data_IF_542204927063
#
_entry.id   IF_542204927063
#
_cell.length_a   1.000
_cell.length_b   1.000
_cell.length_c   1.000
_cell.angle_alpha   90.00
_cell.angle_beta   90.00
_cell.angle_gamma   90.00
#
_symmetry.space_group_name_H-M   'P 1'
#
loop_
_entity.id
_entity.type
_entity.pdbx_description
1 polymer ?
#
# COMPACT_ATOMS: atom_id res chain seq x y z
N UNK A 1 1.23 23.40 -8.71
CA UNK A 1 0.23 22.66 -8.77
C UNK A 1 0.32 22.06 -10.26
N UNK A 2 -0.55 20.65 -10.30
CA UNK A 2 -0.89 20.58 -11.54
C UNK A 2 -2.34 19.51 -11.74
N UNK A 3 -3.21 19.91 -12.79
CA UNK A 3 -4.34 19.29 -12.92
C UNK A 3 -4.05 18.03 -14.29
N UNK A 4 -3.12 17.43 -14.32
CA UNK A 4 -2.65 16.32 -15.75
C UNK A 4 -3.49 15.44 -15.53
N UNK A 5 -3.76 14.88 -14.50
CA UNK A 5 -5.00 13.83 -13.65
C UNK A 5 -6.45 13.88 -14.23
N UNK A 6 -6.89 15.36 -14.38
CA UNK A 6 -8.30 15.28 -15.38
C UNK A 6 -8.14 15.03 -16.19
N UNK A 7 -7.35 14.07 -17.39
CA UNK A 7 -7.60 13.59 -18.44
C UNK A 7 -7.42 11.89 -18.06
N UNK A 8 -7.35 11.39 -17.04
CA UNK A 8 -7.30 9.99 -16.73
C UNK A 8 -8.57 9.72 -15.68
N UNK A 9 -9.32 8.51 -15.91
CA UNK A 9 -10.27 8.02 -14.91
C UNK A 9 -9.22 7.67 -13.91
N UNK A 10 -9.95 8.17 -12.30
CA UNK A 10 -9.02 7.86 -11.05
C UNK A 10 -9.38 5.76 -10.80
N UNK A 11 -9.16 5.14 -10.62
CA UNK A 11 -9.42 3.73 -10.40
C UNK A 11 -9.85 3.63 -8.66
N UNK A 12 -10.65 2.96 -8.22
CA UNK A 12 -11.11 2.78 -6.67
C UNK A 12 -11.77 4.26 -5.98
N UNK A 13 -12.37 5.21 -7.12
CA UNK A 13 -12.84 6.46 -6.38
C UNK A 13 -14.17 6.43 -7.16
N UNK A 14 -15.02 7.04 -6.10
CA UNK A 14 -16.59 7.34 -7.05
C UNK A 14 -16.24 8.08 -7.79
N UNK A 15 -17.38 8.33 -8.64
CA UNK A 15 -16.88 9.05 -9.70
C UNK A 15 -17.20 10.87 -9.21
N UNK A 16 -17.86 10.86 -7.82
CA UNK A 16 -18.42 12.35 -7.50
C UNK A 16 -16.97 13.04 -7.09
N UNK A 17 -16.10 11.99 -6.63
CA UNK A 17 -15.09 12.27 -5.75
C UNK A 17 -13.58 12.29 -6.69
N UNK A 18 -13.50 11.41 -7.58
CA UNK A 18 -12.48 11.93 -8.99
C UNK A 18 -11.59 13.08 -8.83
N UNK A 19 -12.59 14.16 -8.43
CA UNK A 19 -11.88 15.50 -8.68
C UNK A 19 -10.40 15.20 -7.77
N UNK A 20 -10.76 15.35 -6.68
CA UNK A 20 -9.94 14.71 -5.27
C UNK A 20 -8.99 14.27 -5.46
N UNK A 21 -8.45 13.54 -6.89
CA UNK A 21 -7.23 12.61 -6.92
C UNK A 21 -6.95 12.84 -8.27
N UNK A 22 -7.27 13.59 -9.08
CA UNK A 22 -7.15 14.09 -10.61
C UNK A 22 -6.73 15.38 -10.41
N UNK A 23 -6.30 16.22 -9.56
CA UNK A 23 -5.73 17.58 -8.99
C UNK A 23 -5.01 17.39 -8.19
N UNK A 24 -3.28 17.93 -7.91
CA UNK A 24 -2.33 17.78 -6.87
C UNK A 24 -1.58 19.10 -6.87
N UNK A 25 -0.97 19.36 -5.52
CA UNK A 25 -0.50 20.38 -5.09
C UNK A 25 1.43 19.29 -5.13
N UNK A 26 1.93 19.95 -5.93
CA UNK A 26 3.77 19.49 -5.77
C UNK A 26 4.42 20.33 -5.39
N UNK A 27 5.78 20.31 -4.86
CA UNK A 27 6.40 21.49 -4.78
C UNK A 27 8.29 20.67 -5.04
N UNK A 28 9.11 21.37 -5.03
CA UNK A 28 10.51 21.33 -5.89
C UNK A 28 10.92 20.99 -4.00
N UNK A 29 10.30 21.54 -3.24
CA UNK A 29 11.48 21.61 -1.48
C UNK A 29 10.20 20.76 -0.70
N UNK A 30 10.69 20.67 0.24
CA UNK A 30 9.75 20.40 1.38
C UNK A 30 8.53 21.16 1.82
N UNK A 31 7.07 20.81 1.54
CA UNK A 31 6.34 22.07 2.19
C UNK A 31 5.07 21.62 2.79
N UNK A 32 4.58 22.32 3.45
CA UNK A 32 3.59 21.48 4.62
C UNK A 32 2.25 22.64 4.40
N UNK A 33 1.73 22.05 6.07
CA UNK A 33 0.33 22.70 5.86
C UNK A 33 0.16 22.99 7.68
N UNK A 34 -0.48 23.95 7.98
CA UNK A 34 -0.54 24.13 9.19
C UNK A 34 -1.95 24.18 9.47
N UNK A 35 -2.91 23.43 10.52
CA UNK A 35 -4.19 23.07 10.50
C UNK A 35 -4.20 23.33 12.20
N UNK A 36 -4.88 24.77 12.55
CA UNK A 36 -5.67 24.80 14.01
C UNK A 36 -6.49 23.67 14.65
N UNK A 37 -5.97 23.02 15.91
CA UNK A 37 -7.10 22.30 16.40
C UNK A 37 -7.49 23.02 17.60
N UNK A 38 -8.78 22.80 17.85
CA UNK A 38 -9.19 23.61 19.59
C UNK A 38 -9.49 22.62 20.37
N UNK A 39 -10.04 21.32 19.81
CA UNK A 39 -10.51 20.19 20.88
C UNK A 39 -10.13 19.26 21.20
N UNK A 40 -10.23 18.06 22.44
CA UNK A 40 -9.18 17.59 22.69
C UNK A 40 -10.62 16.32 22.14
N UNK A 41 -10.01 15.22 21.79
CA UNK A 41 -10.35 14.27 20.91
C UNK A 41 -9.77 13.09 20.27
N UNK A 42 -9.83 12.43 19.75
CA UNK A 42 -9.61 11.01 18.73
C UNK A 42 -9.74 11.71 17.31
N UNK A 43 -8.74 11.98 16.50
CA UNK A 43 -8.99 12.37 15.00
C UNK A 43 -8.13 11.48 14.18
N UNK A 44 -8.53 11.77 12.55
CA UNK A 44 -7.81 11.12 11.71
C UNK A 44 -7.57 11.93 10.66
N UNK A 45 -5.88 12.02 10.18
CA UNK A 45 -5.95 12.52 9.18
C UNK A 45 -5.51 11.55 7.91
N UNK A 46 -6.26 11.89 6.86
CA UNK A 46 -6.75 11.29 5.36
C UNK A 46 -5.67 12.30 4.45
N UNK A 47 -4.93 11.23 3.67
CA UNK A 47 -3.70 12.27 2.79
C UNK A 47 -4.36 11.68 1.52
N UNK A 48 -4.88 11.62 0.25
CA UNK A 48 -5.31 11.34 -0.98
C UNK A 48 -4.17 11.74 -2.08
N UNK A 49 -3.51 10.18 -2.67
CA UNK A 49 -2.66 10.62 -3.58
C UNK A 49 -3.49 9.78 -4.59
N UNK A 50 -2.90 9.96 -5.48
CA UNK A 50 -2.82 9.13 -7.25
C UNK A 50 -1.29 9.35 -7.86
N UNK A 51 -1.08 8.42 -8.42
CA UNK A 51 -0.05 8.31 -9.10
C UNK A 51 0.13 8.91 -11.14
N UNK A 52 -0.29 9.45 -11.16
CA UNK A 52 -0.83 10.04 -13.06
C UNK A 52 0.48 10.61 -13.79
N UNK A 53 1.77 10.44 -13.17
CA UNK A 53 2.72 11.05 -14.48
C UNK A 53 3.67 10.09 -14.82
N UNK A 54 4.17 9.44 -13.56
CA UNK A 54 5.26 8.12 -13.47
C UNK A 54 4.66 6.92 -13.78
N UNK A 55 5.32 5.96 -14.55
CA UNK A 55 4.75 4.84 -14.78
C UNK A 55 6.01 3.55 -14.10
N UNK A 56 6.67 4.07 -13.54
CA UNK A 56 7.39 2.51 -12.41
C UNK A 56 7.80 3.13 -10.76
N UNK A 57 8.00 2.55 -10.38
CA UNK A 57 8.07 2.41 -8.85
C UNK A 57 9.58 3.32 -9.00
N UNK A 58 10.16 3.59 -7.55
CA UNK A 58 11.16 4.41 -7.87
C UNK A 58 11.58 5.96 -8.06
N UNK A 59 10.72 6.29 -8.89
CA UNK A 59 10.73 8.08 -9.75
C UNK A 59 10.16 8.89 -8.37
N UNK A 60 9.16 8.27 -7.63
CA UNK A 60 8.65 9.37 -6.68
C UNK A 60 8.63 8.87 -5.18
N UNK A 61 9.67 9.28 -4.51
CA UNK A 61 9.47 9.01 -3.11
C UNK A 61 9.65 10.28 -2.54
N UNK A 62 8.93 10.35 -1.06
CA UNK A 62 9.20 11.14 -0.10
C UNK A 62 8.22 11.17 1.37
N UNK A 63 8.69 11.35 1.98
CA UNK A 63 8.22 10.89 3.78
C UNK A 63 7.06 12.20 3.65
N UNK A 64 6.32 11.53 4.72
CA UNK A 64 5.08 12.69 5.21
C UNK A 64 5.43 12.97 6.60
N UNK A 65 5.28 13.52 7.30
CA UNK A 65 5.83 13.92 8.93
C UNK A 65 4.72 14.99 9.42
N UNK A 66 3.98 14.53 10.73
CA UNK A 66 3.05 15.03 11.37
C UNK A 66 3.65 15.00 12.67
N UNK A 67 3.47 16.95 12.83
CA UNK A 67 4.49 17.36 14.12
C UNK A 67 5.61 16.83 14.36
N UNK A 68 6.25 16.88 13.37
CA UNK A 68 7.89 16.61 13.40
C UNK A 68 7.83 14.60 13.20
N UNK A 69 6.70 13.75 13.79
CA UNK A 69 6.85 12.66 13.74
C UNK A 69 6.90 12.01 11.98
N UNK A 70 7.23 11.16 11.73
CA UNK A 70 7.20 10.54 10.44
C UNK A 70 6.49 9.25 10.84
N UNK A 71 5.03 9.94 10.11
CA UNK A 71 4.20 9.13 9.59
C UNK A 71 3.97 8.06 8.68
N UNK A 72 4.30 8.52 7.27
CA UNK A 72 4.81 7.92 6.07
C UNK A 72 6.07 8.05 5.98
N UNK A 73 6.77 7.06 5.74
CA UNK A 73 8.67 6.74 5.52
C UNK A 73 8.53 6.02 3.83
N UNK A 74 9.25 6.61 3.01
CA UNK A 74 9.54 6.24 1.88
C UNK A 74 8.49 5.86 0.74
N UNK A 75 7.40 6.39 1.19
CA UNK A 75 6.39 6.87 -0.11
C UNK A 75 6.85 7.01 -1.27
N UNK A 76 6.12 5.75 -1.71
CA UNK A 76 5.91 5.50 -3.38
C UNK A 76 4.93 4.75 -3.84
N UNK A 77 3.93 6.22 -4.15
CA UNK A 77 2.48 5.92 -4.53
C UNK A 77 2.12 5.11 -5.86
N UNK A 78 3.17 5.10 -6.77
CA UNK A 78 3.18 4.19 -8.00
C UNK A 78 3.43 2.83 -7.23
N UNK A 79 4.12 2.11 -6.68
CA UNK A 79 4.57 1.04 -5.76
C UNK A 79 3.50 0.21 -4.94
N UNK A 80 3.03 1.46 -4.48
CA UNK A 80 1.55 1.15 -3.63
C UNK A 80 0.15 0.95 -4.63
N UNK A 81 -0.39 1.59 -5.14
CA UNK A 81 -1.52 1.40 -6.30
C UNK A 81 -1.16 0.75 -7.57
N UNK A 82 -0.10 1.74 -8.38
CA UNK A 82 -0.02 1.48 -9.67
C UNK A 82 -0.41 3.40 -10.46
N UNK A 83 -0.78 3.34 -11.76
CA UNK A 83 -1.05 4.42 -12.02
C UNK A 83 -2.27 4.81 -12.47
N UNK A 84 -2.96 5.73 -11.96
CA UNK A 84 -4.43 6.71 -11.96
C UNK A 84 -5.03 5.71 -10.71
N UNK A 85 -4.76 5.38 -9.67
CA UNK A 85 -5.53 4.77 -8.89
C UNK A 85 -5.26 5.33 -7.50
N UNK A 86 -6.31 5.41 -6.94
CA UNK A 86 -6.78 6.01 -5.30
C UNK A 86 -5.89 5.87 -4.48
N UNK A 87 -5.36 6.31 -3.73
CA UNK A 87 -4.12 5.90 -2.87
C UNK A 87 -4.39 6.60 -1.72
N UNK A 88 -4.75 6.29 0.13
CA UNK A 88 -5.40 6.96 0.77
C UNK A 88 -4.41 6.58 1.74
N UNK A 89 -3.61 7.56 2.67
CA UNK A 89 -2.87 7.32 3.62
C UNK A 89 -4.01 7.79 4.77
N UNK A 90 -3.85 6.76 5.64
CA UNK A 90 -5.37 6.98 7.08
C UNK A 90 -4.12 6.93 8.39
N UNK A 91 -3.89 8.19 8.92
CA UNK A 91 -3.51 8.09 10.14
C UNK A 91 -4.04 8.73 11.38
N UNK A 92 -4.18 7.52 12.35
CA UNK A 92 -4.90 8.18 13.30
C UNK A 92 -4.08 8.73 14.10
N UNK A 93 -4.72 9.32 15.30
CA UNK A 93 -4.14 10.34 15.72
C UNK A 93 -5.10 10.83 17.37
N UNK A 94 -4.78 10.81 18.78
CA UNK A 94 -5.55 11.42 19.67
C UNK A 94 -4.43 12.63 20.35
N UNK A 95 -5.62 13.74 20.95
CA UNK A 95 -4.87 14.61 21.12
C UNK A 95 -5.52 15.05 22.90
N UNK A 96 -5.10 14.53 24.04
CA UNK A 96 -5.39 14.81 25.04
C UNK A 96 -4.65 15.85 26.27
N UNK A 97 -4.83 16.23 26.94
CA UNK A 97 -4.00 17.37 27.99
C UNK A 97 -3.03 17.68 27.14
N UNK A 98 -3.64 18.54 25.97
CA UNK A 98 -2.28 19.20 25.46
C UNK A 98 -0.98 18.47 25.12
N UNK A 99 -1.16 16.76 24.58
CA UNK A 99 0.03 16.07 23.89
C UNK A 99 -1.25 15.64 22.61
N UNK A 100 -0.52 15.36 21.77
CA UNK A 100 -0.65 14.66 20.82
C UNK A 100 -0.15 12.71 20.50
N UNK A 101 -0.88 12.11 20.28
CA UNK A 101 -0.24 11.21 20.06
C UNK A 101 -0.59 10.14 18.91
N UNK A 102 0.71 10.22 18.41
CA UNK A 102 0.39 9.29 16.70
C UNK A 102 1.24 7.87 16.73
N UNK A 103 0.55 6.99 15.75
CA UNK A 103 1.87 5.55 15.86
C UNK A 103 2.92 5.27 16.54
N UNK A 104 2.15 5.66 18.01
CA UNK A 104 2.27 4.63 19.60
C UNK A 104 3.86 6.17 20.23
N UNK A 105 3.92 7.27 19.44
CA UNK A 105 4.87 8.30 19.51
C UNK A 105 3.78 9.56 20.63
N UNK A 106 4.59 9.25 21.42
CA UNK A 106 3.95 11.33 22.08
C UNK A 106 4.92 12.33 22.18
N UNK A 107 4.23 13.62 21.91
CA UNK A 107 4.97 14.62 21.77
C UNK A 107 3.40 16.11 22.53
N UNK A 108 4.43 17.21 23.00
CA UNK A 108 3.62 18.21 22.88
C UNK A 108 2.85 18.39 21.98
N UNK A 109 1.42 19.31 22.07
CA UNK A 109 0.87 19.81 21.05
C UNK A 109 0.59 21.44 21.39
N UNK A 110 0.54 22.11 20.13
CA UNK A 110 0.85 23.17 20.85
C UNK A 110 -0.29 24.19 19.64
N UNK A 111 -1.42 23.54 19.69
CA UNK A 111 -3.04 24.27 19.36
C UNK A 111 -2.95 23.82 17.73
N UNK A 112 -1.50 23.50 17.03
CA UNK A 112 -1.99 23.65 15.82
C UNK A 112 -1.23 22.26 15.09
N UNK A 113 -1.84 21.10 14.12
CA UNK A 113 -0.83 20.30 13.74
C UNK A 113 -0.21 20.96 12.34
N UNK A 114 1.10 20.21 12.26
CA UNK A 114 1.91 20.70 11.25
C UNK A 114 2.22 19.00 10.37
N UNK A 115 1.29 19.82 8.75
CA UNK A 115 1.47 18.51 8.12
C UNK A 115 2.71 18.17 6.74
N UNK A 116 3.79 17.82 7.02
CA UNK A 116 4.87 18.13 6.13
C UNK A 116 5.19 16.80 5.07
N UNK A 117 5.46 17.28 4.25
CA UNK A 117 5.92 16.14 2.69
C UNK A 117 7.09 16.58 2.45
N UNK A 118 8.33 16.03 3.08
CA UNK A 118 9.72 16.31 3.01
C UNK A 118 10.46 15.48 1.50
N UNK A 119 10.70 16.69 1.27
CA UNK A 119 11.74 16.03 -0.28
C UNK A 119 12.53 15.03 -0.10
N UNK A 120 12.46 13.88 -0.47
CA UNK A 120 13.92 13.03 -0.53
C UNK A 120 14.17 13.02 -1.54
N UNK A 121 15.31 12.20 -2.51
CA UNK A 121 16.34 12.13 -3.32
C UNK A 121 15.75 12.29 -4.80
N UNK A 122 14.64 11.38 -4.79
CA UNK A 122 13.87 11.68 -5.91
C UNK A 122 12.94 12.28 -6.54
N UNK A 123 12.03 12.69 -7.27
CA UNK A 123 11.45 13.38 -7.77
C UNK A 123 10.81 14.32 -6.26
N UNK A 124 9.54 15.07 -7.33
CA UNK A 124 9.04 16.39 -5.98
C UNK A 124 7.67 15.68 -4.92
N UNK A 125 8.08 15.91 -3.98
CA UNK A 125 6.52 15.74 -3.02
C UNK A 125 5.28 16.06 -3.46
N UNK A 126 3.97 14.98 -4.08
CA UNK A 126 3.11 15.49 -3.81
C UNK A 126 2.09 15.33 -2.90
N UNK A 127 0.77 16.19 -3.39
CA UNK A 127 -0.72 15.63 -2.41
C UNK A 127 -1.78 15.86 -3.21
N UNK A 128 -3.05 15.46 -3.31
CA UNK A 128 -4.07 15.58 -4.25
C UNK A 128 -4.99 16.33 -3.26
N UNK A 129 -5.44 15.61 -2.27
CA UNK A 129 -6.44 16.32 -1.16
C UNK A 129 -6.00 16.03 -0.03
N UNK A 130 -6.23 16.65 1.13
CA UNK A 130 -6.32 16.23 2.57
C UNK A 130 -7.29 16.66 3.40
N UNK A 131 -8.04 15.87 4.30
CA UNK A 131 -9.04 16.32 5.64
C UNK A 131 -8.49 15.57 6.70
N UNK A 132 -8.94 16.12 7.73
CA UNK A 132 -8.85 16.15 9.42
C UNK A 132 -10.36 15.76 9.49
N UNK A 133 -10.44 14.34 9.97
CA UNK A 133 -11.99 13.90 10.77
C UNK A 133 -11.66 13.60 12.75
N UNK A 134 -12.61 14.08 12.88
CA UNK A 134 -12.76 14.13 14.01
C UNK A 134 -13.82 13.05 14.70
N UNK A 135 -12.84 11.87 15.21
CA UNK A 135 -13.67 10.40 14.83
C UNK A 135 -12.50 9.42 14.91
N UNK A 136 -12.76 7.98 14.74
CA UNK A 136 -11.96 6.63 14.50
C UNK A 136 -11.76 6.72 12.96
N UNK A 137 -11.12 5.35 12.42
CA UNK A 137 -10.62 4.95 11.08
C UNK A 137 -11.99 4.37 11.04
N UNK A 138 -13.00 3.96 11.79
CA UNK A 138 -14.06 3.46 11.13
C UNK A 138 -15.07 4.47 10.02
N UNK A 139 -14.70 5.24 11.09
CA UNK A 139 -16.03 6.93 10.23
C UNK A 139 -15.00 7.22 8.68
N UNK A 140 -14.06 6.82 8.07
CA UNK A 140 -13.55 7.24 6.97
C UNK A 140 -14.02 6.57 6.37
N UNK A 141 -14.08 6.94 4.79
CA UNK A 141 -14.59 6.42 3.84
C UNK A 141 -13.97 5.28 2.96
N UNK A 142 -13.95 4.44 2.68
CA UNK A 142 -13.23 3.31 2.25
C UNK A 142 -13.21 3.71 0.78
N UNK A 143 -11.78 3.73 0.20
CA UNK A 143 -12.14 3.79 -1.66
C UNK A 143 -12.67 2.49 -1.95
N UNK A 144 -12.73 1.71 -3.18
CA UNK A 144 -13.52 0.93 -3.86
C UNK A 144 -12.50 -0.07 -3.52
N UNK A 145 -12.61 -1.27 -3.89
CA UNK A 145 -11.78 -2.08 -4.04
C UNK A 145 -11.11 -2.42 -5.24
N UNK A 146 -9.45 -2.72 -5.22
CA UNK A 146 -9.17 -2.58 -6.46
C UNK A 146 -9.26 -3.35 -7.72
N UNK A 147 -9.44 -3.22 -8.92
CA UNK A 147 -9.73 -4.11 -10.01
C UNK A 147 -8.87 -5.34 -10.29
N UNK A 148 -9.26 -6.41 -10.04
CA UNK A 148 -8.97 -7.48 -10.03
C UNK A 148 -8.41 -8.63 -8.80
N UNK A 149 -8.53 -7.57 -7.93
CA UNK A 149 -7.73 -7.92 -6.29
C UNK A 149 -9.43 -8.26 -5.34
N UNK A 150 -10.61 -8.93 -6.13
CA UNK A 150 -12.21 -8.89 -5.09
C UNK A 150 -11.61 -9.93 -4.34
N UNK A 151 -11.44 -9.68 -2.93
CA UNK A 151 -11.82 -10.97 -1.99
C UNK A 151 -12.88 -11.13 -2.22
N UNK A 152 -13.28 -12.69 -3.11
CA UNK A 152 -14.57 -13.51 -2.62
C UNK A 152 -14.57 -13.57 -1.40
N UNK A 153 -15.78 -13.15 -0.31
CA UNK A 153 -15.89 -13.19 0.63
C UNK A 153 -16.11 -14.59 0.76
N UNK A 154 -14.98 -15.39 1.35
CA UNK A 154 -15.70 -17.01 1.95
C UNK A 154 -16.73 -16.79 2.91
N UNK A 155 -17.68 -16.80 2.21
CA UNK A 155 -18.79 -17.16 3.27
C UNK A 155 -17.97 -17.97 4.02
N UNK A 156 -18.34 -17.75 5.28
CA UNK A 156 -18.36 -18.99 6.84
C UNK A 156 -19.51 -19.63 6.65
N UNK A 157 -19.56 -20.36 6.20
CA UNK A 157 -20.96 -21.47 5.98
C UNK A 157 -20.13 -22.72 7.51
N UNK A 158 -19.94 -22.08 8.55
CA UNK A 158 -20.60 -22.67 9.96
C UNK A 158 -21.69 -23.60 9.54
N UNK A 159 -20.91 -24.28 8.95
CA UNK A 159 -21.79 -25.81 9.07
C UNK A 159 -21.96 -26.22 10.36
N UNK A 160 -23.22 -25.86 11.19
CA UNK A 160 -23.86 -26.47 11.85
C UNK A 160 -23.76 -27.92 12.22
N UNK A 161 -23.63 -29.01 12.93
CA UNK A 161 -23.31 -30.09 13.20
C UNK A 161 -25.15 -30.66 13.25
N UNK A 162 -25.88 -30.85 12.55
CA UNK A 162 -27.36 -31.72 12.91
C UNK A 162 -27.09 -33.05 12.27
N UNK A 163 -28.29 -33.84 13.26
CA UNK A 163 -28.26 -35.30 13.12
C UNK A 163 -29.57 -35.32 12.54
N UNK A 164 -29.67 -36.18 11.56
CA UNK A 164 -31.40 -36.43 11.39
C UNK A 164 -31.71 -36.40 9.75
N UNK A 165 -31.45 -38.04 8.54
CA UNK A 165 -32.68 -38.35 8.11
C UNK A 165 -33.02 -37.53 6.73
N UNK A 166 -32.68 -38.13 5.78
CA UNK A 166 -33.49 -38.32 4.85
C UNK A 166 -34.54 -37.73 3.96
N UNK A 167 -34.53 -36.93 2.62
CA UNK A 167 -35.23 -37.61 1.43
C UNK A 167 -34.76 -36.78 0.56
N UNK A 168 -34.50 -37.10 -0.76
CA UNK A 168 -34.35 -36.45 -2.40
C UNK A 168 -35.39 -35.45 -2.39
N UNK A 169 -34.82 -34.22 -3.15
CA UNK A 169 -35.28 -33.45 -4.07
C UNK A 169 -34.02 -32.81 -5.03
N UNK A 170 -34.30 -33.10 -6.19
CA UNK A 170 -33.53 -32.37 -7.26
C UNK A 170 -33.67 -31.35 -7.71
N UNK A 171 -32.14 -30.63 -7.78
CA UNK A 171 -31.69 -29.03 -8.06
C UNK A 171 -31.00 -28.76 -9.32
N UNK A 172 -31.45 -28.51 -10.30
CA UNK A 172 -30.78 -28.12 -11.74
C UNK A 172 -29.27 -27.66 -11.02
N UNK A 173 -28.13 -28.22 -12.10
CA UNK A 173 -26.55 -27.75 -11.91
C UNK A 173 -26.17 -27.59 -13.20
N UNK A 174 -26.23 -26.40 -14.13
CA UNK A 174 -25.38 -26.37 -15.05
C UNK A 174 -24.02 -26.33 -15.03
N UNK A 175 -23.59 -27.37 -15.17
CA UNK A 175 -21.78 -27.64 -14.71
C UNK A 175 -21.50 -27.34 -15.94
N UNK A 176 -20.52 -26.34 -15.94
CA UNK A 176 -19.60 -26.06 -17.19
C UNK A 176 -18.65 -26.74 -16.44
N UNK A 177 -18.38 -27.54 -17.20
CA UNK A 177 -16.93 -28.90 -17.85
C UNK A 177 -15.52 -28.17 -17.36
N UNK A 178 -14.63 -27.97 -16.14
CA UNK A 178 -13.10 -27.65 -16.18
C UNK A 178 -12.65 -28.75 -16.68
N UNK A 179 -11.08 -28.06 -17.71
CA UNK A 179 -11.13 -28.83 -18.49
C UNK A 179 -9.79 -29.40 -17.32
N UNK A 180 -8.52 -30.21 -18.24
CA UNK A 180 -7.79 -31.07 -17.42
C UNK A 180 -6.65 -29.93 -16.61
N UNK A 181 -6.80 -30.49 -15.21
CA UNK A 181 -5.57 -29.60 -14.10
C UNK A 181 -4.38 -29.59 -15.07
N UNK A 182 -4.01 -28.43 -15.36
CA UNK A 182 -2.46 -27.33 -15.67
C UNK A 182 -1.79 -28.32 -14.25
N UNK A 183 -1.09 -28.90 -14.25
CA UNK A 183 0.32 -29.08 -13.43
C UNK A 183 1.40 -27.99 -13.11
N UNK A 184 1.17 -27.43 -11.81
CA UNK A 184 2.12 -26.31 -11.70
C UNK A 184 3.84 -26.33 -12.10
N UNK A 185 3.81 -25.06 -13.11
CA UNK A 185 4.94 -25.43 -13.70
C UNK A 185 6.22 -25.09 -13.00
N UNK A 186 6.45 -25.06 -12.11
CA UNK A 186 7.34 -24.45 -11.04
C UNK A 186 7.78 -25.39 -9.67
N UNK A 187 7.04 -26.85 -10.01
CA UNK A 187 7.03 -27.75 -8.70
C UNK A 187 8.08 -28.53 -8.85
N UNK A 188 9.51 -28.83 -9.64
CA UNK A 188 10.64 -29.06 -9.71
C UNK A 188 11.44 -28.15 -9.24
N UNK A 189 12.05 -28.04 -7.89
CA UNK A 189 13.01 -27.29 -7.07
C UNK A 189 13.85 -28.68 -6.68
N UNK A 190 15.01 -28.07 -8.03
CA UNK A 190 16.20 -29.05 -8.17
C UNK A 190 17.47 -28.15 -7.76
N UNK A 191 17.25 -27.08 -7.42
CA UNK A 191 18.39 -25.66 -6.86
C UNK A 191 19.33 -26.23 -6.25
N UNK A 192 19.40 -27.17 -5.01
CA UNK A 192 20.07 -27.40 -4.37
C UNK A 192 21.37 -28.32 -4.56
N UNK A 193 21.44 -28.89 -5.73
CA UNK A 193 22.37 -29.62 -5.77
C UNK A 193 23.71 -29.38 -7.16
N UNK A 194 22.93 -27.88 -7.51
CA UNK A 194 24.22 -26.77 -8.33
C UNK A 194 25.65 -26.44 -7.76
N UNK A 195 25.57 -26.20 -6.45
CA UNK A 195 26.55 -25.52 -5.82
C UNK A 195 27.59 -25.90 -5.09
N UNK A 196 27.74 -27.64 -4.93
CA UNK A 196 29.29 -27.91 -4.63
C UNK A 196 29.88 -28.47 -5.78
N UNK A 197 29.36 -28.84 -6.97
CA UNK A 197 30.23 -29.01 -8.24
C UNK A 197 31.18 -28.42 -8.80
N UNK A 198 30.88 -26.84 -8.72
CA UNK A 198 31.58 -25.78 -9.07
C UNK A 198 32.77 -25.35 -8.20
N UNK A 199 32.63 -25.12 -6.58
CA UNK A 199 33.48 -25.44 -5.71
C UNK A 199 34.72 -26.48 -5.62
N UNK A 200 34.35 -27.99 -6.45
CA UNK A 200 35.06 -28.52 -6.66
C UNK A 200 36.28 -28.24 -7.86
N UNK A 201 35.74 -27.55 -8.73
CA UNK A 201 36.76 -27.34 -9.96
C UNK A 201 37.36 -25.81 -9.90
N UNK A 202 36.99 -25.17 -9.01
CA UNK A 202 38.05 -23.75 -8.85
C UNK A 202 39.18 -24.04 -7.99
N UNK A 203 39.29 -25.29 -7.07
CA UNK A 203 40.15 -24.84 -6.25
C UNK A 203 41.43 -26.33 -6.99
N UNK A 204 40.98 -27.31 -7.97
CA UNK A 204 41.41 -28.30 -8.14
C UNK A 204 42.76 -27.75 -9.04
N UNK A 205 42.55 -26.69 -9.72
CA UNK A 205 43.39 -26.24 -11.20
C UNK A 205 44.60 -25.20 -10.76
N UNK A 206 44.32 -24.85 -9.67
CA UNK A 206 45.30 -23.99 -8.92
C UNK A 206 46.99 -24.44 -8.24
N UNK A 207 45.96 -26.13 -7.31
CA UNK A 207 46.72 -26.79 -7.06
C UNK A 207 47.68 -27.89 -7.76
N UNK A 208 46.95 -28.29 -8.93
CA UNK A 208 47.73 -29.40 -9.85
C UNK A 208 48.86 -28.12 -10.46
N UNK A 209 48.73 -26.72 -10.47
CA UNK A 209 49.80 -26.10 -11.49
C UNK A 209 51.36 -25.98 -10.28
N UNK A 210 50.92 -25.86 -8.95
CA UNK A 210 52.00 -25.60 -7.96
C UNK A 210 52.80 -27.08 -7.76
N UNK A 211 51.87 -28.63 -7.97
CA UNK A 211 52.38 -29.75 -7.97
C UNK A 211 54.17 -30.05 -8.80
N UNK A 212 53.12 -29.48 -10.39
CA UNK A 212 54.79 -30.02 -11.78
C UNK A 212 55.21 -29.10 -12.01
N UNK A 213 55.64 -27.78 -10.72
CA UNK A 213 57.06 -27.34 -11.12
C UNK A 213 57.91 -27.73 -9.64
N UNK A 214 58.21 -28.97 -9.14
CA UNK A 214 59.47 -29.31 -8.63
C UNK A 214 60.14 -30.30 -9.00
#
# INVERSE_FOLDING_TARGET
>A
ASDYGMKLPILRSNAEDQILYQTERYNEETFGYEVPIKEEGDYVLVLKFAEVYFAQSQQKVFDVRLNGHVVVKDLDIFDRVGHSTAHDEIIPMSIRKGKLSVQGEVSTFTGKLHIEFVKGYYDNPKICALYILQGTVEDVPKLQPHPGLEKKEEDDDEDEYDDGSSIKKQANKNRVQSGPRTPNPYASDNSSLMFPILVAFGVFIPTLFCLCRL
#
